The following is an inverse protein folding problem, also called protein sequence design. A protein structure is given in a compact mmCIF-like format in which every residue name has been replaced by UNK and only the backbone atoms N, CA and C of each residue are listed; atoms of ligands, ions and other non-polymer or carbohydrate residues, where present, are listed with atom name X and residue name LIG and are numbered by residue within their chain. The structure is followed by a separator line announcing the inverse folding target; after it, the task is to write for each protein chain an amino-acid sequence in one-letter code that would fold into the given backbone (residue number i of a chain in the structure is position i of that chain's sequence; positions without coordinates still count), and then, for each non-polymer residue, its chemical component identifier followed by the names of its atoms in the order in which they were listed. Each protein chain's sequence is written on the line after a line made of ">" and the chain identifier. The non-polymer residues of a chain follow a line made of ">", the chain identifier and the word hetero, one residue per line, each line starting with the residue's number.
data_IF_329486243449
#
_entry.id   IF_329486243449
#
_cell.length_a   1.000
_cell.length_b   1.000
_cell.length_c   1.000
_cell.angle_alpha   90.00
_cell.angle_beta   90.00
_cell.angle_gamma   90.00
#
_symmetry.space_group_name_H-M   'P 1'
#
loop_
_entity.id
_entity.type
_entity.pdbx_description
1 polymer ?
#
# COMPACT_ATOMS: atom_id res chain seq x y z
N UNK A 1 8.66 -11.72 -16.00
CA UNK A 1 8.22 -11.01 -15.39
C UNK A 1 8.31 -10.98 -13.43
N UNK A 2 8.06 -10.24 -13.21
CA UNK A 2 8.25 -10.32 -11.49
C UNK A 2 7.86 -8.95 -10.87
N UNK A 3 6.88 -9.03 -10.05
CA UNK A 3 6.55 -7.65 -9.03
C UNK A 3 5.82 -7.85 -7.97
N UNK A 4 6.02 -7.26 -7.29
CA UNK A 4 5.17 -7.14 -5.33
C UNK A 4 4.28 -6.24 -5.27
N UNK A 5 2.80 -6.52 -5.20
CA UNK A 5 2.04 -5.24 -4.70
C UNK A 5 1.39 -4.87 -5.80
N UNK A 6 1.69 -3.83 -6.42
CA UNK A 6 1.00 -3.35 -7.84
C UNK A 6 1.68 -3.42 -8.60
N UNK A 7 2.77 -3.91 -8.57
CA UNK A 7 3.92 -4.56 -9.66
C UNK A 7 3.37 -5.97 -9.94
N UNK A 8 2.97 -6.69 -8.56
CA UNK A 8 1.88 -7.58 -9.32
C UNK A 8 0.87 -7.93 -9.98
N UNK A 9 -0.05 -6.92 -9.66
CA UNK A 9 -1.20 -6.25 -10.79
C UNK A 9 -0.51 -6.16 -11.92
N UNK A 10 0.45 -5.13 -12.42
CA UNK A 10 1.37 -5.18 -13.73
C UNK A 10 1.62 -7.14 -14.09
N UNK A 11 2.33 -7.71 -13.29
CA UNK A 11 2.37 -8.79 -13.69
C UNK A 11 1.65 -9.41 -14.28
N UNK A 12 0.03 -9.64 -13.45
CA UNK A 12 -1.31 -10.15 -14.27
C UNK A 12 -1.12 -10.06 -15.09
N UNK A 13 -1.69 -8.21 -15.25
CA UNK A 13 -1.82 -7.30 -16.78
C UNK A 13 -1.04 -8.41 -17.42
N UNK A 14 0.04 -8.19 -17.58
CA UNK A 14 0.91 -8.58 -18.87
C UNK A 14 1.03 -9.90 -18.97
N UNK A 15 0.48 -10.67 -18.36
CA UNK A 15 0.63 -12.20 -18.51
C UNK A 15 -0.90 -12.38 -18.97
N UNK A 16 -1.91 -11.63 -18.89
CA UNK A 16 -3.23 -12.30 -19.30
C UNK A 16 -2.96 -11.33 -20.84
N UNK A 17 -2.85 -9.98 -21.12
CA UNK A 17 -2.89 -9.24 -22.47
C UNK A 17 -1.71 -9.41 -23.14
N UNK A 18 -0.42 -9.95 -22.98
CA UNK A 18 0.62 -10.25 -24.11
C UNK A 18 1.27 -11.42 -23.44
N UNK A 19 0.61 -12.81 -23.37
CA UNK A 19 1.38 -13.98 -22.98
C UNK A 19 2.14 -14.73 -24.03
N UNK A 20 2.20 -13.84 -25.22
CA UNK A 20 3.23 -14.40 -26.06
C UNK A 20 4.50 -13.52 -25.91
N UNK A 21 4.77 -12.62 -24.67
CA UNK A 21 5.59 -11.82 -24.15
C UNK A 21 6.43 -12.26 -22.79
N UNK A 22 5.32 -12.88 -22.51
CA UNK A 22 5.35 -13.36 -21.27
C UNK A 22 5.95 -14.71 -20.89
N UNK A 23 7.10 -15.24 -20.90
CA UNK A 23 7.31 -16.77 -20.36
C UNK A 23 7.33 -17.19 -19.17
N UNK A 24 7.64 -16.31 -17.92
CA UNK A 24 7.28 -16.61 -16.75
C UNK A 24 6.84 -15.44 -16.02
N UNK A 25 6.06 -15.42 -15.13
CA UNK A 25 5.22 -14.54 -14.50
C UNK A 25 5.04 -14.94 -12.80
N UNK A 26 5.82 -14.18 -12.29
CA UNK A 26 6.12 -13.73 -10.37
C UNK A 26 5.19 -12.95 -9.67
N UNK A 27 4.08 -13.03 -9.84
CA UNK A 27 3.52 -11.97 -8.94
C UNK A 27 3.39 -12.34 -7.19
N UNK A 28 4.07 -11.34 -6.76
CA UNK A 28 4.40 -11.90 -5.59
C UNK A 28 3.77 -10.07 -4.12
N UNK A 29 2.61 -11.02 -3.59
CA UNK A 29 1.94 -10.36 -2.57
C UNK A 29 0.87 -9.16 -3.34
N UNK A 30 0.18 -10.06 -3.77
CA UNK A 30 -0.69 -9.18 -4.56
C UNK A 30 -2.10 -9.75 -4.77
N UNK A 31 -2.71 -8.86 -5.57
CA UNK A 31 -4.37 -9.29 -5.64
C UNK A 31 -4.46 -8.97 -7.31
N UNK A 32 -5.72 -10.04 -7.76
CA UNK A 32 -6.36 -9.59 -8.77
C UNK A 32 -7.38 -8.61 -8.52
N UNK A 33 -8.02 -8.31 -7.40
CA UNK A 33 -8.99 -7.41 -7.50
C UNK A 33 -8.88 -7.14 -5.86
N UNK A 34 -9.08 -5.49 -5.60
CA UNK A 34 -8.52 -5.21 -4.09
C UNK A 34 -10.01 -5.63 -3.66
N UNK A 35 -10.04 -5.98 -2.57
CA UNK A 35 -11.05 -6.82 -1.59
C UNK A 35 -11.68 -4.95 -0.98
N UNK A 36 -12.85 -5.12 -0.12
CA UNK A 36 -13.41 -4.18 0.51
C UNK A 36 -12.30 -3.77 1.71
N UNK A 37 -11.58 -4.42 1.91
CA UNK A 37 -11.04 -3.99 3.32
C UNK A 37 -9.35 -3.15 2.80
N UNK A 38 -9.34 -3.69 1.86
CA UNK A 38 -7.74 -2.74 0.80
C UNK A 38 -8.34 -1.41 0.60
N UNK A 39 -9.23 -1.35 -0.09
CA UNK A 39 -10.07 -0.10 -0.58
C UNK A 39 -10.19 0.88 0.40
N UNK A 40 -10.95 0.10 1.87
CA UNK A 40 -11.45 0.66 3.15
C UNK A 40 -9.83 1.67 3.92
N UNK A 41 -8.66 0.45 3.97
CA UNK A 41 -7.31 1.34 4.35
C UNK A 41 -6.66 2.82 3.08
N UNK A 42 -6.73 2.44 2.17
CA UNK A 42 -6.69 3.08 1.11
C UNK A 42 -7.28 4.74 1.39
N UNK A 43 -8.41 4.45 1.81
CA UNK A 43 -9.66 5.82 1.92
C UNK A 43 -8.99 6.11 3.12
N UNK A 44 -8.97 5.31 4.19
CA UNK A 44 -8.39 5.94 5.12
C UNK A 44 -7.00 6.79 4.90
N UNK A 45 -6.13 6.79 4.08
CA UNK A 45 -4.89 7.34 4.00
C UNK A 45 -5.48 8.58 2.96
N UNK A 46 -6.24 8.55 2.15
CA UNK A 46 -6.80 9.62 1.65
C UNK A 46 -7.24 10.45 2.54
N UNK A 47 -8.39 10.20 2.91
CA UNK A 47 -9.19 11.08 4.21
C UNK A 47 -7.82 12.35 4.61
N UNK A 48 -6.95 11.18 5.63
CA UNK A 48 -5.60 11.93 6.21
C UNK A 48 -4.92 13.47 5.21
N UNK A 49 -4.90 12.72 3.98
CA UNK A 49 -4.45 14.18 2.79
C UNK A 49 -5.31 14.82 2.39
N UNK A 50 -6.82 14.42 2.20
CA UNK A 50 -7.87 15.79 2.16
C UNK A 50 -7.79 16.63 3.83
N UNK A 51 -7.79 16.28 4.50
CA UNK A 51 -8.00 16.68 6.01
C UNK A 51 -6.67 17.64 6.08
N UNK A 52 -5.91 17.38 5.24
CA UNK A 52 -4.47 18.46 5.53
C UNK A 52 -4.84 19.90 4.60
N UNK A 53 -4.87 20.64 5.35
CA UNK A 53 -5.03 22.35 4.86
C UNK A 53 -4.01 22.64 3.78
N UNK A 54 -3.09 22.27 4.26
CA UNK A 54 -2.04 22.35 2.86
C UNK A 54 -1.66 21.50 1.47
N UNK A 55 -3.25 21.04 1.51
CA UNK A 55 -3.58 20.13 0.38
C UNK A 55 -4.17 21.07 -0.66
N UNK A 56 -4.81 21.78 -0.06
CA UNK A 56 -5.64 23.08 -0.63
C UNK A 56 -6.27 21.90 -2.13
N UNK A 57 -7.37 21.08 -2.03
CA UNK A 57 -7.71 20.52 -3.04
C UNK A 57 -7.45 20.21 -4.40
N UNK A 58 -5.81 19.96 -4.04
CA UNK A 58 -5.34 19.19 -5.37
C UNK A 58 -3.97 20.19 -5.58
N UNK A 59 -4.21 21.75 -5.65
CA UNK A 59 -3.79 23.07 -5.78
C UNK A 59 -2.23 23.30 -5.04
N UNK A 60 -1.61 22.61 -4.14
CA UNK A 60 -0.83 23.04 -3.49
C UNK A 60 0.85 23.27 -4.33
N UNK A 61 1.04 23.05 -5.43
CA UNK A 61 2.14 22.85 -5.75
C UNK A 61 2.77 24.70 -5.80
N UNK A 62 1.94 25.24 -6.25
CA UNK A 62 2.21 26.87 -6.18
C UNK A 62 2.71 27.17 -5.12
N UNK A 63 1.98 27.31 -3.90
CA UNK A 63 2.30 27.90 -2.84
C UNK A 63 3.89 27.66 -1.96
N UNK A 64 4.26 26.26 -2.45
CA UNK A 64 5.49 25.72 -1.84
C UNK A 64 4.66 24.59 -0.50
N UNK A 65 3.81 24.67 -0.21
CA UNK A 65 3.17 23.90 1.15
C UNK A 65 3.00 22.95 0.72
N UNK A 66 3.11 21.65 1.25
CA UNK A 66 2.95 20.47 0.99
C UNK A 66 2.30 19.59 2.07
N UNK A 67 1.16 18.85 1.94
CA UNK A 67 0.07 17.73 2.88
C UNK A 67 0.94 16.65 3.45
N UNK A 68 2.40 17.19 3.72
CA UNK A 68 2.90 16.35 4.55
C UNK A 68 2.22 15.70 5.63
N UNK A 69 1.41 16.51 6.64
CA UNK A 69 0.89 15.89 7.53
C UNK A 69 0.31 14.66 7.20
N UNK A 70 -0.86 14.91 6.27
CA UNK A 70 -2.00 13.95 5.83
C UNK A 70 -0.94 12.50 5.22
N UNK A 71 -0.11 12.90 4.40
CA UNK A 71 0.61 12.15 3.87
C UNK A 71 1.12 11.21 4.79
N UNK A 72 2.38 11.90 5.54
CA UNK A 72 2.58 11.08 6.72
C UNK A 72 2.11 9.82 7.42
N UNK A 73 0.28 10.74 7.75
CA UNK A 73 -0.54 9.27 8.45
C UNK A 73 -0.85 8.60 7.34
N UNK A 74 -1.38 8.45 6.09
CA UNK A 74 -1.52 7.40 5.33
C UNK A 74 -0.40 6.64 5.42
N UNK A 75 0.82 7.40 4.62
CA UNK A 75 1.88 6.18 5.32
C UNK A 75 1.80 5.31 6.51
N UNK A 76 1.85 6.07 7.49
CA UNK A 76 1.57 4.95 8.98
C UNK A 76 0.59 4.02 8.67
N UNK A 77 -0.38 4.14 7.99
CA UNK A 77 -1.48 3.15 7.71
C UNK A 77 -1.08 1.80 7.14
N UNK A 78 -0.26 2.50 6.36
CA UNK A 78 0.24 0.94 5.27
C UNK A 78 1.57 0.71 6.03
N UNK A 79 2.15 0.96 7.14
CA UNK A 79 3.25 0.46 7.55
C UNK A 79 2.45 -0.63 8.52
N UNK A 80 1.36 -0.13 8.83
CA UNK A 80 0.49 -1.01 10.39
C UNK A 80 0.55 -2.17 9.24
N UNK A 81 -0.14 -2.05 8.06
CA UNK A 81 -0.63 -3.20 7.26
C UNK A 81 0.79 -4.30 6.47
N UNK A 82 1.68 -3.88 6.42
CA UNK A 82 2.59 -4.68 6.12
C UNK A 82 3.99 -5.37 7.04
N UNK A 83 3.14 -5.52 8.67
CA UNK A 83 3.96 -5.92 9.33
C UNK A 83 2.93 -7.50 9.98
N UNK A 84 3.02 -7.99 10.20
CA UNK A 84 2.10 -9.12 10.78
C UNK A 84 1.95 -9.13 12.54
N UNK A 85 1.00 -9.19 13.01
CA UNK A 85 0.96 -9.05 14.72
C UNK A 85 2.11 -9.65 15.34
N UNK A 86 2.56 -10.98 15.13
CA UNK A 86 3.99 -11.09 15.91
C UNK A 86 5.06 -10.57 15.38
N UNK A 87 4.79 -10.38 14.11
CA UNK A 87 6.39 -9.62 13.78
C UNK A 87 6.46 -8.16 14.37
N UNK A 88 5.36 -7.33 14.29
CA UNK A 88 4.87 -6.20 15.58
C UNK A 88 5.23 -6.48 16.64
N UNK A 89 4.95 -7.77 17.65
CA UNK A 89 4.97 -7.80 18.77
C UNK A 89 6.22 -8.09 19.04
N UNK A 90 7.16 -8.65 18.13
CA UNK A 90 8.60 -8.97 18.39
C UNK A 90 9.58 -8.08 18.45
N UNK A 91 9.53 -7.21 16.96
CA UNK A 91 10.18 -6.05 17.11
C UNK A 91 9.87 -4.76 18.26
N UNK A 92 8.57 -4.20 18.38
CA UNK A 92 8.48 -3.17 19.54
C UNK A 92 8.21 -3.57 20.84
N UNK A 93 6.98 -4.55 20.77
CA UNK A 93 6.09 -5.32 22.05
C UNK A 93 5.51 -3.70 22.62
N UNK A 94 5.49 -3.75 23.89
CA UNK A 94 5.03 -2.36 24.82
C UNK A 94 6.27 -1.66 25.11
N UNK A 95 7.51 -1.41 24.20
CA UNK A 95 8.63 -0.98 24.51
C UNK A 95 8.68 0.55 24.37
N UNK A 96 9.38 1.36 25.63
CA UNK A 96 9.45 3.09 25.66
C UNK A 96 10.35 3.14 24.83
N UNK A 97 10.17 4.38 23.84
CA UNK A 97 11.19 5.13 23.34
C UNK A 97 12.43 5.89 24.26
N UNK A 98 13.21 5.43 24.97
CA UNK A 98 14.28 6.49 25.28
C UNK A 98 13.95 6.49 26.71
N UNK A 99 12.90 5.66 27.91
CA UNK A 99 12.45 5.70 28.98
C UNK A 99 11.72 4.98 29.48
N UNK A 100 12.25 4.69 30.74
CA UNK A 100 11.78 3.33 31.57
C UNK A 100 10.07 3.41 32.19
N UNK A 101 9.56 4.69 32.43
CA UNK A 101 7.77 5.31 33.10
C UNK A 101 7.21 5.75 31.89
N UNK A 102 5.95 5.63 31.84
CA UNK A 102 4.91 6.62 31.19
C UNK A 102 5.28 7.96 31.48
N UNK A 103 5.15 8.62 30.96
CA UNK A 103 5.35 10.13 30.89
C UNK A 103 3.88 10.74 30.98
N UNK A 104 2.69 10.15 30.58
CA UNK A 104 1.22 10.84 30.59
C UNK A 104 1.26 12.28 29.68
N UNK A 105 2.23 11.82 29.00
CA UNK A 105 2.13 13.31 27.96
C UNK A 105 1.55 13.06 26.67
N UNK A 106 0.89 13.73 25.78
CA UNK A 106 0.90 13.86 24.29
C UNK A 106 2.20 13.42 23.38
N UNK A 107 2.99 12.83 23.92
CA UNK A 107 4.19 12.87 23.19
C UNK A 107 4.85 11.55 22.50
N UNK A 108 5.10 10.95 21.53
CA UNK A 108 5.55 9.95 21.52
C UNK A 108 6.31 8.91 22.64
N UNK A 109 5.64 7.90 23.31
CA UNK A 109 6.25 7.34 24.35
C UNK A 109 6.56 5.90 24.08
N UNK A 110 6.02 4.87 23.17
CA UNK A 110 6.34 3.60 22.15
C UNK A 110 6.88 3.77 21.82
N UNK A 111 8.20 2.60 21.39
CA UNK A 111 8.72 2.46 20.00
C UNK A 111 8.00 2.13 18.77
N UNK A 112 7.18 1.59 18.54
CA UNK A 112 5.85 1.93 17.19
C UNK A 112 5.43 3.08 17.76
N UNK A 113 5.31 3.84 17.64
CA UNK A 113 4.82 5.02 17.63
C UNK A 113 6.11 6.17 17.01
N UNK A 114 7.03 5.83 17.11
CA UNK A 114 8.74 6.35 16.98
C UNK A 114 8.88 6.06 15.79
N UNK A 115 8.86 4.53 15.26
CA UNK A 115 8.69 3.75 13.92
C UNK A 115 8.04 4.11 12.81
N UNK A 116 6.39 4.46 13.08
CA UNK A 116 5.41 4.88 12.28
C UNK A 116 6.02 6.50 12.12
N UNK A 117 5.87 7.45 12.82
CA UNK A 117 6.60 8.42 12.73
C UNK A 117 7.31 8.66 11.82
N UNK A 118 8.57 8.09 12.29
CA UNK A 118 9.80 7.92 11.44
C UNK A 118 9.61 7.74 10.06
N UNK A 119 8.69 6.33 9.31
CA UNK A 119 8.70 6.25 8.40
C UNK A 119 7.95 7.15 7.39
N UNK A 120 6.54 7.54 8.20
CA UNK A 120 5.81 8.91 7.87
C UNK A 120 6.24 10.29 7.05
N UNK A 121 7.20 10.51 8.15
CA UNK A 121 7.83 11.37 7.70
C UNK A 121 9.47 11.03 6.73
N UNK A 122 9.49 10.30 6.43
CA UNK A 122 10.99 9.97 5.40
C UNK A 122 10.37 9.69 4.22
N UNK A 123 8.50 9.23 4.16
CA UNK A 123 7.63 8.77 2.92
C UNK A 123 7.85 10.55 2.09
N UNK A 124 7.05 11.59 2.29
CA UNK A 124 6.78 12.84 2.58
C UNK A 124 8.07 13.37 1.75
N UNK A 125 9.34 12.87 1.97
CA UNK A 125 10.63 13.55 1.49
C UNK A 125 10.49 13.10 -0.08
N UNK A 126 10.32 12.10 -0.44
CA UNK A 126 10.47 10.94 -1.47
C UNK A 126 8.87 10.95 -2.51
N UNK A 127 8.06 11.49 -1.90
CA UNK A 127 6.87 11.26 -2.46
C UNK A 127 5.70 12.05 -2.42
N UNK A 128 5.37 12.45 -3.76
CA UNK A 128 4.13 13.36 -3.88
C UNK A 128 2.51 12.87 -3.73
N UNK A 129 1.93 13.86 -2.69
CA UNK A 129 0.00 13.30 -2.15
C UNK A 129 -0.48 13.63 -3.16
N UNK A 130 -0.30 14.45 -4.23
CA UNK A 130 -1.78 14.00 -5.37
C UNK A 130 -1.23 12.49 -6.26
N UNK A 131 0.35 12.00 -6.02
CA UNK A 131 0.63 10.96 -6.57
C UNK A 131 -0.22 9.49 -5.91
N UNK A 132 0.24 10.16 -4.54
CA UNK A 132 -0.59 8.82 -3.62
C UNK A 132 -1.79 8.67 -3.69
N UNK A 133 -2.56 10.10 -4.09
CA UNK A 133 -4.18 9.69 -4.20
C UNK A 133 -4.40 9.21 -5.94
N UNK A 134 -3.58 9.67 -6.38
CA UNK A 134 -3.66 8.65 -8.00
C UNK A 134 -3.73 6.91 -8.28
N UNK A 135 -2.42 7.13 -7.40
CA UNK A 135 -2.06 5.25 -7.45
C UNK A 135 -3.19 4.65 -6.28
N UNK A 136 -3.64 5.31 -4.84
CA UNK A 136 -4.46 4.55 -4.62
C UNK A 136 -5.62 4.36 -5.20
N UNK A 137 -6.35 5.10 -6.16
CA UNK A 137 -7.41 5.27 -6.44
C UNK A 137 -6.85 3.77 -8.19
N UNK A 138 -5.79 4.14 -8.79
CA UNK A 138 -5.75 3.01 -9.26
C UNK A 138 -5.85 1.41 -9.14
N UNK A 139 -5.07 1.01 -7.74
CA UNK A 139 -5.01 0.56 -7.21
C UNK A 139 -6.55 -0.55 -6.97
N UNK A 140 -7.54 0.74 -6.61
CA UNK A 140 -9.07 0.35 -6.09
C UNK A 140 -9.61 -0.17 -7.03
N UNK A 141 -9.60 0.42 -8.46
CA UNK A 141 -10.31 0.69 -9.33
C UNK A 141 -9.70 -1.14 -10.67
N UNK A 142 -8.40 -1.42 -9.95
CA UNK A 142 -7.93 -2.75 -10.91
C UNK A 142 -9.15 -3.89 -10.08
N UNK A 143 -9.76 -4.35 -11.40
CA UNK A 143 -10.41 -5.49 -11.02
C UNK A 143 -10.18 -6.27 -12.91
N UNK A 144 -9.09 -7.28 -12.66
CA UNK A 144 -8.75 -8.17 -13.67
C UNK A 144 -9.81 -8.97 -14.13
N UNK A 145 -10.58 -9.70 -12.90
CA UNK A 145 -11.85 -10.67 -13.32
C UNK A 145 -13.40 -9.42 -13.97
N UNK A 146 -13.48 -8.27 -13.53
CA UNK A 146 -14.41 -7.56 -13.75
C UNK A 146 -13.91 -7.17 -15.20
N UNK A 147 -12.90 -6.78 -16.09
CA UNK A 147 -12.20 -6.51 -17.05
C UNK A 147 -12.62 -8.24 -18.24
N UNK A 148 -12.47 -9.62 -17.89
CA UNK A 148 -13.23 -10.56 -18.33
C UNK A 148 -14.70 -11.26 -17.91
N UNK A 149 -15.39 -10.32 -17.94
CA UNK A 149 -16.55 -10.76 -17.70
C UNK A 149 -17.55 -11.37 -16.10
N UNK A 150 -16.72 -10.61 -14.96
CA UNK A 150 -16.55 -11.70 -13.71
C UNK A 150 -15.68 -12.89 -13.91
N UNK A 151 -14.94 -13.18 -14.63
CA UNK A 151 -14.61 -14.43 -14.63
C UNK A 151 -12.73 -14.60 -14.17
N UNK A 152 -12.20 -14.75 -13.36
CA UNK A 152 -10.57 -14.57 -13.06
C UNK A 152 -9.82 -15.54 -14.09
N UNK A 153 -10.44 -16.98 -14.46
CA UNK A 153 -10.15 -17.97 -15.21
C UNK A 153 -10.30 -17.71 -16.18
N UNK A 154 -11.36 -16.78 -17.57
CA UNK A 154 -11.34 -16.53 -18.64
C UNK A 154 -10.30 -15.16 -18.77
N UNK A 155 -9.57 -14.33 -17.66
CA UNK A 155 -8.60 -13.62 -18.29
C UNK A 155 -7.38 -14.59 -18.27
N UNK A 156 -7.00 -15.52 -17.84
CA UNK A 156 -6.02 -16.43 -18.46
C UNK A 156 -5.98 -17.87 -19.26
N UNK A 157 -7.62 -17.88 -19.77
CA UNK A 157 -7.76 -18.99 -20.47
C UNK A 157 -7.10 -19.36 -21.97
N UNK A 158 -6.28 -18.14 -22.34
CA UNK A 158 -5.24 -18.52 -23.35
C UNK A 158 -4.17 -18.36 -23.07
N UNK A 159 -3.83 -18.65 -21.44
CA UNK A 159 -2.12 -18.25 -21.46
C UNK A 159 -1.60 -19.44 -21.14
N UNK A 160 -1.43 -20.41 -22.44
CA UNK A 160 -1.09 -21.38 -21.78
C UNK A 160 0.42 -21.98 -21.76
N UNK A 161 1.06 -21.20 -22.05
CA UNK A 161 3.04 -21.15 -22.27
C UNK A 161 3.66 -20.19 -21.30
N UNK A 162 2.60 -19.78 -20.67
CA UNK A 162 3.45 -18.73 -19.40
C UNK A 162 3.62 -19.48 -18.01
N UNK A 163 4.61 -19.65 -17.55
CA UNK A 163 5.52 -20.71 -15.99
C UNK A 163 4.68 -19.56 -14.92
N UNK A 164 3.63 -20.00 -14.28
CA UNK A 164 3.34 -18.78 -12.59
C UNK A 164 3.87 -19.82 -11.60
N UNK A 165 4.67 -18.77 -10.94
CA UNK A 165 5.09 -18.44 -9.37
C UNK A 165 4.55 -17.36 -8.44
N UNK A 166 3.44 -17.88 -8.15
CA UNK A 166 2.31 -17.17 -6.83
C UNK A 166 3.20 -17.09 -5.80
N UNK A 167 3.59 -16.25 -4.95
CA UNK A 167 4.21 -16.09 -3.95
C UNK A 167 2.94 -15.08 -2.93
N UNK A 168 2.39 -15.75 -1.93
CA UNK A 168 2.01 -15.20 -1.09
C UNK A 168 2.34 -15.16 0.47
N UNK A 169 1.67 -14.42 1.67
CA UNK A 169 2.32 -14.42 2.88
C UNK A 169 0.48 -15.27 3.54
N UNK A 170 0.89 -15.60 4.45
CA UNK A 170 -0.06 -16.42 5.34
C UNK A 170 -0.63 -15.39 6.39
N UNK A 171 0.45 -14.09 6.39
CA UNK A 171 -0.27 -13.06 7.63
C UNK A 171 -0.42 -11.95 6.60
N UNK A 172 -0.64 -11.78 5.57
CA UNK A 172 -1.07 -10.93 4.66
C UNK A 172 -2.88 -10.52 5.05
N UNK A 173 -2.98 -9.70 5.02
CA UNK A 173 -4.17 -9.14 5.65
C UNK A 173 -5.01 -8.57 4.60
N UNK A 174 -4.18 -7.95 3.53
CA UNK A 174 -4.41 -6.90 2.22
C UNK A 174 -4.67 -7.85 0.87
#
# INVERSE_FOLDING_TARGET
>A
VAGGSMGGMQVLEWASHHPERVRAAIPIATTARHSPMLIAFSEVGRQAVYADPAWNNGDYYANGKRPDAGLSVARMVGHITYLSEQSMHEKFGRRLQGRERYGYEFQTEFEIESYLKHNGDKFTRRFDANSYLYVTKALDYFDLAGQHGGSLAAAFEHVADTAFLVISFTSDWL
#
